data_IF_001736715529
#
_entry.id   IF_001736715529
#
_cell.length_a   1.000
_cell.length_b   1.000
_cell.length_c   1.000
_cell.angle_alpha   90.00
_cell.angle_beta   90.00
_cell.angle_gamma   90.00
#
_symmetry.space_group_name_H-M   'P 1'
#
loop_
_entity.id
_entity.type
_entity.pdbx_description
1 polymer ?
#
# COMPACT_ATOMS: atom_id res chain seq x y z
N UNK A 1 15.58 -3.10 -22.08
CA UNK A 1 14.09 -2.65 -22.51
C UNK A 1 13.76 -2.21 -20.96
N UNK A 2 13.17 -1.11 -20.77
CA UNK A 2 12.46 -0.80 -19.55
C UNK A 2 11.43 -1.31 -18.93
N UNK A 3 11.08 -2.00 -17.81
CA UNK A 3 9.72 -2.43 -17.54
C UNK A 3 9.15 -1.57 -16.52
N UNK A 4 8.31 -0.21 -16.93
CA UNK A 4 8.01 0.46 -16.31
C UNK A 4 6.64 0.05 -15.86
N UNK A 5 5.85 0.39 -14.43
CA UNK A 5 4.47 0.09 -13.84
C UNK A 5 4.05 1.25 -12.81
N UNK A 6 3.32 2.33 -13.48
CA UNK A 6 2.98 3.10 -12.42
C UNK A 6 1.21 2.71 -11.74
N UNK A 7 1.38 2.88 -10.76
CA UNK A 7 0.46 2.53 -9.62
C UNK A 7 0.00 4.23 -9.12
N UNK A 8 -1.16 4.23 -9.82
CA UNK A 8 -1.32 5.69 -9.11
C UNK A 8 -1.94 5.48 -7.77
N UNK A 9 -0.67 6.51 -6.67
CA UNK A 9 -1.06 6.34 -5.24
C UNK A 9 -2.34 6.05 -4.73
N UNK A 10 -3.48 7.02 -4.86
CA UNK A 10 -4.58 7.37 -3.97
C UNK A 10 -5.39 6.34 -4.00
N UNK A 11 -5.35 5.05 -4.31
CA UNK A 11 -6.37 3.81 -4.34
C UNK A 11 -5.79 2.55 -4.61
N UNK A 12 -4.95 2.56 -5.12
CA UNK A 12 -4.73 1.04 -4.82
C UNK A 12 -2.69 0.98 -4.66
N UNK A 13 -2.31 1.70 -4.22
CA UNK A 13 -0.73 2.10 -4.12
C UNK A 13 -0.22 1.29 -3.20
N UNK A 14 -0.90 1.00 -1.89
CA UNK A 14 -0.30 0.64 -0.56
C UNK A 14 0.17 -0.59 -0.64
N UNK A 15 -1.15 -1.49 -0.88
CA UNK A 15 -1.14 -3.13 -0.87
C UNK A 15 -0.09 -3.15 -2.10
N UNK A 16 -0.50 -2.82 -3.18
CA UNK A 16 0.32 -3.14 -4.43
C UNK A 16 1.58 -2.70 -4.37
N UNK A 17 1.98 -1.88 -3.71
CA UNK A 17 3.55 -1.49 -3.93
C UNK A 17 3.87 -2.24 -2.23
N UNK A 18 3.53 -2.54 -1.39
CA UNK A 18 4.48 -3.37 -0.49
C UNK A 18 4.75 -5.07 -0.84
N UNK A 19 3.65 -5.31 -1.91
CA UNK A 19 3.81 -6.68 -2.65
C UNK A 19 5.28 -6.62 -3.68
N UNK A 20 4.79 -5.56 -4.51
CA UNK A 20 5.82 -5.70 -5.30
C UNK A 20 7.26 -5.14 -4.92
N UNK A 21 7.59 -4.36 -3.52
CA UNK A 21 8.61 -4.12 -2.94
C UNK A 21 9.19 -5.04 -2.54
N UNK A 22 8.36 -6.17 -1.88
CA UNK A 22 9.03 -7.61 -1.50
C UNK A 22 8.82 -8.46 -2.74
N UNK A 23 8.56 -8.27 -4.01
CA UNK A 23 9.15 -9.57 -4.58
C UNK A 23 10.25 -8.91 -5.49
N UNK A 24 10.90 -7.37 -5.29
CA UNK A 24 12.26 -6.94 -5.68
C UNK A 24 13.40 -7.30 -4.83
N UNK A 25 12.79 -7.82 -4.07
CA UNK A 25 14.10 -7.71 -2.77
C UNK A 25 14.01 -6.50 -2.14
N UNK A 26 13.59 -5.32 -2.07
CA UNK A 26 13.43 -4.82 -1.35
C UNK A 26 12.79 -4.73 -0.16
N UNK A 27 13.67 -4.01 0.91
CA UNK A 27 13.12 -3.32 2.50
C UNK A 27 11.94 -2.59 2.52
N UNK A 28 11.12 -2.35 1.79
CA UNK A 28 10.01 -1.35 2.41
C UNK A 28 9.77 -0.49 0.98
N UNK A 29 9.00 0.25 0.55
CA UNK A 29 8.37 1.11 0.00
C UNK A 29 8.15 2.76 0.50
N UNK A 30 7.69 3.63 0.23
CA UNK A 30 7.11 5.02 0.59
C UNK A 30 6.41 5.85 -0.57
N UNK A 31 5.85 6.84 0.61
CA UNK A 31 4.98 7.49 0.12
C UNK A 31 5.25 9.09 0.39
N UNK A 32 5.42 9.81 -0.58
CA UNK A 32 6.38 11.41 -1.00
C UNK A 32 5.55 12.38 0.27
N UNK A 33 4.20 11.83 0.47
CA UNK A 33 2.89 13.01 0.94
C UNK A 33 2.45 12.23 2.03
N UNK A 34 3.00 13.12 3.37
CA UNK A 34 2.12 12.06 4.67
C UNK A 34 1.16 13.24 4.97
N UNK A 35 1.26 14.57 5.28
CA UNK A 35 0.68 15.29 5.63
C UNK A 35 1.30 16.96 4.78
N UNK A 36 0.70 17.52 3.73
CA UNK A 36 0.59 18.81 3.41
C UNK A 36 -0.29 19.61 3.18
N UNK A 37 -1.30 19.78 4.00
CA UNK A 37 -2.41 20.62 3.78
C UNK A 37 -1.69 22.40 3.33
N UNK A 38 -2.33 22.72 2.42
CA UNK A 38 -2.21 24.31 1.70
C UNK A 38 -4.13 24.65 1.85
N UNK A 39 -4.22 26.09 2.70
CA UNK A 39 -5.43 26.87 2.85
C UNK A 39 -6.52 26.01 3.42
N UNK A 40 -7.52 25.77 2.96
CA UNK A 40 -8.78 24.60 3.52
C UNK A 40 -8.31 23.52 3.10
N UNK A 41 -7.93 22.43 3.94
CA UNK A 41 -7.52 20.97 3.44
C UNK A 41 -8.63 20.50 2.90
N UNK A 42 -9.99 20.75 3.95
CA UNK A 42 -11.29 20.18 3.42
C UNK A 42 -12.03 20.71 1.88
N UNK A 43 -11.20 21.40 1.59
CA UNK A 43 -11.84 22.17 0.32
C UNK A 43 -11.29 22.07 -1.03
N UNK A 44 -11.57 21.14 -1.86
CA UNK A 44 -10.90 20.31 -2.83
C UNK A 44 -10.16 21.76 -4.02
N UNK A 45 -11.48 23.06 -4.00
CA UNK A 45 -10.70 24.07 -4.88
C UNK A 45 -9.15 24.61 -4.14
N UNK A 46 -8.81 24.32 -3.37
CA UNK A 46 -7.49 24.45 -2.49
C UNK A 46 -6.27 23.73 -2.77
N UNK A 47 -6.74 22.23 -3.31
CA UNK A 47 -6.30 21.12 -3.89
C UNK A 47 -5.85 21.28 -5.12
N UNK A 48 -6.43 22.19 -6.04
CA UNK A 48 -6.30 22.27 -7.79
C UNK A 48 -5.16 23.37 -8.25
N UNK A 49 -5.36 24.08 -7.09
CA UNK A 49 -4.35 25.54 -7.33
C UNK A 49 -2.78 25.07 -7.49
N UNK A 50 -2.16 23.82 -6.84
CA UNK A 50 -1.26 23.73 -6.82
C UNK A 50 -0.72 22.26 -6.98
N UNK A 51 -1.76 21.91 -8.04
CA UNK A 51 -1.09 20.00 -7.96
C UNK A 51 -1.38 19.31 -6.79
N UNK A 52 -2.54 18.55 -7.23
CA UNK A 52 -2.50 17.40 -6.57
C UNK A 52 -1.55 17.08 -5.33
N UNK A 53 -1.18 17.26 -3.87
CA UNK A 53 -0.62 16.87 -3.04
C UNK A 53 -1.79 15.58 -2.14
N UNK A 54 -1.90 14.97 -2.83
CA UNK A 54 -2.73 13.67 -2.41
C UNK A 54 -2.40 13.14 -0.51
N UNK A 55 -2.35 13.90 0.46
CA UNK A 55 -2.02 13.87 1.25
C UNK A 55 -2.50 12.56 2.60
N UNK A 56 -1.87 12.00 3.23
CA UNK A 56 -2.57 10.85 3.77
C UNK A 56 -3.51 10.93 5.17
N UNK A 57 -3.18 11.87 5.65
CA UNK A 57 -4.19 12.01 6.42
C UNK A 57 -4.85 14.09 6.02
N UNK A 58 -5.64 14.38 7.23
CA UNK A 58 -6.15 15.69 6.75
C UNK A 58 -6.24 15.99 8.81
N UNK A 59 -6.39 17.68 8.53
CA UNK A 59 -6.29 18.41 10.03
C UNK A 59 -7.50 18.23 10.54
N UNK A 60 -8.37 18.07 11.55
CA UNK A 60 -9.25 17.39 12.01
C UNK A 60 -9.12 18.40 13.54
N UNK A 61 -10.27 18.13 14.36
CA UNK A 61 -10.76 19.09 15.90
C UNK A 61 -10.04 18.34 16.69
N UNK A 62 -9.56 17.21 16.46
CA UNK A 62 -8.49 16.58 17.68
C UNK A 62 -7.36 15.36 17.03
N UNK A 63 -6.68 15.92 16.28
CA UNK A 63 -5.39 15.80 15.40
C UNK A 63 -5.89 15.18 14.07
N UNK A 64 -5.25 14.44 13.08
CA UNK A 64 -5.18 14.10 12.01
C UNK A 64 -6.71 12.90 11.79
N UNK A 65 -7.68 13.08 10.55
CA UNK A 65 -8.21 12.16 10.17
C UNK A 65 -7.76 11.62 9.16
N UNK A 66 -7.67 10.15 9.26
CA UNK A 66 -7.21 9.07 8.36
C UNK A 66 -8.17 8.83 6.98
N UNK A 67 -7.83 8.74 6.57
CA UNK A 67 -8.29 8.52 5.29
C UNK A 67 -7.91 7.27 4.18
N UNK A 68 -9.14 6.84 3.73
CA UNK A 68 -8.58 5.60 2.73
C UNK A 68 -7.30 5.17 2.03
N UNK A 69 -6.00 6.32 1.71
CA UNK A 69 -5.00 5.96 1.25
C UNK A 69 -4.21 5.42 2.33
N UNK A 70 -4.05 6.14 3.79
CA UNK A 70 -3.67 5.89 5.02
C UNK A 70 -3.59 4.54 5.16
N UNK A 71 -5.04 3.59 4.97
CA UNK A 71 -5.15 2.41 5.62
C UNK A 71 -4.61 1.70 4.39
N UNK A 72 -4.80 2.03 3.57
CA UNK A 72 -3.92 0.76 2.63
C UNK A 72 -2.63 0.95 2.38
N UNK A 73 -1.77 1.70 2.93
CA UNK A 73 -0.49 1.76 3.09
C UNK A 73 -0.72 0.99 4.28
N UNK A 74 -1.04 1.11 5.89
CA UNK A 74 -1.03 0.72 6.98
C UNK A 74 -1.26 -0.50 6.36
N UNK A 75 -2.00 -1.46 5.94
CA UNK A 75 -2.51 -2.68 5.48
C UNK A 75 -1.51 -3.09 4.63
N UNK A 76 -0.75 -2.47 3.13
CA UNK A 76 0.19 -2.95 2.93
C UNK A 76 1.00 -3.21 3.74
N UNK A 77 1.79 -2.75 4.85
CA UNK A 77 2.91 -3.34 5.65
C UNK A 77 2.67 -4.04 6.72
N UNK A 78 1.09 -4.69 7.27
CA UNK A 78 0.97 -5.67 7.30
C UNK A 78 0.95 -6.96 6.55
N UNK A 79 0.49 -6.82 5.35
CA UNK A 79 1.13 -7.99 4.49
C UNK A 79 2.44 -8.11 3.66
N UNK A 80 3.17 -6.90 3.55
CA UNK A 80 4.72 -7.03 3.63
C UNK A 80 5.24 -7.52 4.82
N UNK A 81 5.30 -7.24 6.41
CA UNK A 81 5.89 -8.23 7.27
C UNK A 81 4.87 -9.62 7.37
N UNK A 82 3.36 -10.17 7.00
CA UNK A 82 3.18 -11.31 6.92
C UNK A 82 4.11 -11.89 5.77
N UNK A 83 4.14 -11.43 4.40
CA UNK A 83 5.24 -11.96 3.61
C UNK A 83 6.71 -12.41 4.11
N UNK A 84 6.73 -11.57 4.86
CA UNK A 84 8.35 -11.74 5.88
C UNK A 84 8.04 -12.99 6.58
N UNK A 85 7.05 -13.08 7.64
CA UNK A 85 6.96 -14.25 8.59
C UNK A 85 6.54 -15.58 7.63
N UNK A 86 5.85 -15.51 6.41
CA UNK A 86 5.96 -16.65 5.46
C UNK A 86 7.49 -17.20 5.40
N UNK A 87 8.12 -16.63 4.71
CA UNK A 87 9.52 -16.71 4.32
C UNK A 87 10.41 -17.68 5.65
N UNK A 88 10.31 -16.95 6.81
CA UNK A 88 11.02 -16.96 7.83
C UNK A 88 10.74 -18.29 8.41
N UNK A 89 8.96 -18.84 8.25
CA UNK A 89 8.62 -19.91 8.96
C UNK A 89 8.83 -20.92 7.58
N UNK A 90 9.74 -20.98 6.51
CA UNK A 90 10.27 -21.95 5.67
C UNK A 90 8.54 -22.18 4.62
N UNK A 91 7.61 -20.98 4.20
CA UNK A 91 6.44 -21.52 3.70
C UNK A 91 6.63 -20.97 2.16
N UNK A 92 7.59 -21.52 2.03
CA UNK A 92 8.01 -20.68 0.23
C UNK A 92 7.31 -21.03 -1.06
N UNK A 93 7.17 -22.49 -0.71
CA UNK A 93 6.14 -22.61 -1.95
C UNK A 93 4.51 -21.79 -2.36
N UNK A 94 4.01 -21.77 -0.46
CA UNK A 94 2.96 -20.85 -0.67
C UNK A 94 3.32 -19.40 -0.96
N UNK A 95 4.51 -18.84 -0.19
CA UNK A 95 4.57 -17.22 -0.81
C UNK A 95 5.26 -17.58 -2.15
N UNK A 96 5.63 -17.93 -3.27
CA UNK A 96 5.92 -17.92 -4.31
C UNK A 96 4.90 -18.04 -5.61
N UNK A 97 3.56 -18.94 -4.62
CA UNK A 97 2.39 -18.66 -4.97
C UNK A 97 1.53 -17.54 -4.99
N UNK A 98 1.25 -17.00 -3.56
CA UNK A 98 1.11 -15.31 -3.80
C UNK A 98 1.48 -14.78 -4.88
N UNK A 99 3.06 -14.26 -4.48
CA UNK A 99 3.52 -13.48 -5.23
C UNK A 99 3.64 -13.47 -6.84
N UNK A 100 3.03 -14.94 -7.60
CA UNK A 100 2.98 -15.14 -8.50
C UNK A 100 1.46 -14.18 -9.08
N UNK A 101 -0.01 -14.87 -7.77
CA UNK A 101 -1.12 -14.07 -8.09
C UNK A 101 -1.25 -12.72 -7.65
N UNK A 102 -0.17 -12.23 -7.54
CA UNK A 102 0.15 -10.81 -7.18
C UNK A 102 0.35 -10.00 -8.29
N UNK A 103 0.41 -10.27 -9.30
CA UNK A 103 0.93 -9.77 -10.65
C UNK A 103 -0.46 -9.61 -11.29
N UNK A 104 -1.23 -10.01 -11.57
CA UNK A 104 -2.62 -9.89 -12.16
C UNK A 104 -2.83 -8.82 -12.31
N UNK A 105 -3.45 -8.37 -13.07
CA UNK A 105 -4.36 -7.19 -13.51
C UNK A 105 -5.08 -6.30 -12.39
N UNK A 106 -5.90 -8.00 -11.78
CA UNK A 106 -7.06 -6.92 -11.05
C UNK A 106 -6.58 -8.43 -9.65
N UNK A 107 -6.39 -7.64 -8.82
CA UNK A 107 -5.39 -8.33 -7.42
C UNK A 107 -6.84 -7.88 -6.81
N UNK A 108 -7.75 -8.59 -5.81
CA UNK A 108 -8.11 -9.13 -4.72
C UNK A 108 -7.06 -9.65 -3.35
N UNK A 109 -6.27 -7.98 -2.97
CA UNK A 109 -5.27 -8.00 -1.83
C UNK A 109 -5.74 -8.57 -0.55
N UNK A 110 -7.36 -8.75 -0.74
CA UNK A 110 -7.98 -8.84 0.80
C UNK A 110 -7.69 -10.97 1.17
N UNK A 111 -8.38 -11.26 -0.31
CA UNK A 111 -7.76 -13.14 -0.45
C UNK A 111 -6.49 -13.37 -0.28
N UNK A 112 -5.38 -12.38 -1.30
CA UNK A 112 -4.36 -13.41 -0.90
C UNK A 112 -3.47 -12.90 0.75
N UNK A 113 -4.21 -12.22 1.20
CA UNK A 113 -4.04 -11.81 2.79
C UNK A 113 -4.29 -13.22 3.58
N UNK A 114 -5.79 -12.98 3.19
CA UNK A 114 -6.14 -14.39 3.86
C UNK A 114 -5.89 -15.71 3.85
N UNK A 115 -5.13 -16.15 2.51
CA UNK A 115 -4.39 -16.73 2.48
C UNK A 115 -3.08 -17.15 2.52
N UNK A 116 -2.69 -15.58 2.80
CA UNK A 116 -0.92 -15.86 3.42
C UNK A 116 -1.78 -16.30 5.31
N UNK A 117 -2.63 -15.80 5.72
CA UNK A 117 -3.23 -16.23 7.26
C UNK A 117 -3.56 -17.73 7.59
N UNK A 118 -3.92 -18.33 6.49
CA UNK A 118 -4.12 -19.39 6.96
C UNK A 118 -2.93 -20.50 7.13
N UNK A 119 -1.74 -20.16 6.90
CA UNK A 119 -0.59 -20.73 7.33
C UNK A 119 -0.20 -20.67 8.65
N UNK A 120 -0.79 -19.97 9.68
CA UNK A 120 -0.66 -19.65 10.31
C UNK A 120 -1.52 -19.98 11.47
N UNK A 121 -2.50 -20.71 11.27
CA UNK A 121 -3.95 -21.20 12.12
C UNK A 121 -3.46 -22.75 12.64
#
# INVERSE_FOLDING_TARGET
>A
MVQAHYLHPARRAGRGMSWKSFRHGFNGWGYYCYYSPQGNAWDIKTWTGLGYSYQMVFPGPKGPIITPIYETMREGWEDYRLLYALRSAGHQQLLEELLTASRQSQVDWQDLRNRALEAFK
#
